data_IF_475661441679
#
_entry.id   IF_475661441679
#
_cell.length_a   1.000
_cell.length_b   1.000
_cell.length_c   1.000
_cell.angle_alpha   90.00
_cell.angle_beta   90.00
_cell.angle_gamma   90.00
#
_symmetry.space_group_name_H-M   'P 1'
#
loop_
_entity.id
_entity.type
_entity.pdbx_description
1 polymer ?
#
# COMPACT_ATOMS: atom_id res chain seq x y z
N UNK A 1 27.60 -3.99 27.66
CA UNK A 1 27.41 -3.96 26.21
C UNK A 1 26.03 -4.87 25.40
N UNK A 2 24.94 -3.87 25.61
CA UNK A 2 23.70 -5.18 25.01
C UNK A 2 23.51 -3.95 23.78
N UNK A 3 23.02 -4.70 23.33
CA UNK A 3 22.41 -4.74 21.52
C UNK A 3 21.35 -3.73 21.57
N UNK A 4 21.75 -2.61 21.62
CA UNK A 4 20.10 -1.42 21.54
C UNK A 4 19.79 -1.07 20.28
N UNK A 5 19.40 -1.97 19.41
CA UNK A 5 18.72 -1.84 18.00
C UNK A 5 17.57 -2.69 17.72
N UNK A 6 16.72 -2.58 18.31
CA UNK A 6 15.37 -2.38 18.47
C UNK A 6 14.79 -1.13 18.61
N UNK A 7 14.11 -0.18 17.56
CA UNK A 7 13.57 1.12 18.06
C UNK A 7 12.15 0.63 19.18
N UNK A 8 12.56 1.55 20.55
CA UNK A 8 11.52 1.13 21.45
C UNK A 8 10.53 2.07 20.73
N UNK A 9 9.69 1.09 20.80
CA UNK A 9 7.99 1.94 20.38
C UNK A 9 7.41 2.77 21.08
N UNK A 10 6.87 3.40 20.52
CA UNK A 10 6.23 4.43 21.57
C UNK A 10 5.05 4.11 22.14
N UNK A 11 4.89 4.87 23.25
CA UNK A 11 3.21 4.34 24.09
C UNK A 11 2.48 3.83 22.43
N UNK A 12 1.84 2.72 22.92
CA UNK A 12 0.49 2.94 22.09
C UNK A 12 -0.34 3.33 21.66
N UNK A 13 -0.82 3.82 20.68
CA UNK A 13 -2.08 5.09 20.46
C UNK A 13 -2.96 3.94 20.46
N UNK A 14 -3.19 2.91 19.91
CA UNK A 14 -4.35 1.92 20.32
C UNK A 14 -3.72 0.20 20.02
N UNK A 15 -4.61 -0.29 20.54
CA UNK A 15 -4.20 -1.72 20.71
C UNK A 15 -5.39 -2.53 20.48
N UNK A 16 -5.16 -3.40 19.17
CA UNK A 16 -5.79 -4.26 18.80
C UNK A 16 -5.84 -5.96 18.79
N UNK A 17 -6.58 -6.81 19.57
CA UNK A 17 -6.52 -8.69 19.99
C UNK A 17 -6.98 -9.02 18.82
N UNK A 18 -6.59 -10.12 18.80
CA UNK A 18 -7.36 -11.37 18.09
C UNK A 18 -7.28 -12.23 19.21
N UNK A 19 -9.00 -12.66 19.31
CA UNK A 19 -9.00 -13.50 20.05
C UNK A 19 -9.36 -15.04 20.08
N UNK A 20 -7.69 -15.81 19.95
CA UNK A 20 -7.93 -17.42 19.55
C UNK A 20 -7.14 -17.72 20.22
N UNK A 21 -6.60 -18.98 19.97
CA UNK A 21 -5.83 -19.77 21.11
C UNK A 21 -3.94 -19.65 20.64
N UNK A 22 -3.62 -18.68 19.84
CA UNK A 22 -2.68 -18.00 19.95
C UNK A 22 -2.63 -16.49 19.35
N UNK A 23 -2.94 -15.73 20.58
CA UNK A 23 -3.58 -13.88 20.56
C UNK A 23 -2.57 -13.73 19.96
N UNK A 24 -3.09 -12.87 18.50
CA UNK A 24 -2.58 -12.20 18.07
C UNK A 24 -2.83 -10.62 18.48
N UNK A 25 -1.97 -9.50 18.70
CA UNK A 25 -1.54 -7.98 19.01
C UNK A 25 -1.21 -7.24 18.17
N UNK A 26 -2.00 -6.07 17.74
CA UNK A 26 -1.62 -5.01 17.08
C UNK A 26 -1.88 -4.07 17.56
N UNK A 27 -0.37 -3.33 17.86
CA UNK A 27 0.18 -2.08 18.50
C UNK A 27 0.13 -1.20 17.33
N UNK A 28 -1.16 -0.23 17.42
CA UNK A 28 -0.94 1.05 16.48
C UNK A 28 0.26 2.30 17.50
N UNK A 29 1.28 2.31 16.48
CA UNK A 29 2.19 3.43 17.09
C UNK A 29 1.64 4.81 16.29
N UNK A 30 2.95 5.56 16.91
CA UNK A 30 2.71 7.15 16.12
C UNK A 30 3.06 7.02 14.75
N UNK A 31 4.30 6.52 14.82
CA UNK A 31 5.58 5.97 13.62
C UNK A 31 5.37 4.83 12.78
N UNK A 32 4.60 3.82 13.45
CA UNK A 32 4.46 2.24 12.98
C UNK A 32 3.64 1.43 13.38
N UNK A 33 3.58 0.17 13.19
CA UNK A 33 2.82 -1.03 14.09
C UNK A 33 4.18 -1.74 14.81
N UNK A 34 3.41 -2.55 15.82
CA UNK A 34 4.14 -3.55 15.92
C UNK A 34 2.79 -4.54 16.02
N UNK A 35 3.57 -5.84 15.42
CA UNK A 35 2.76 -7.19 15.41
C UNK A 35 3.48 -8.44 16.59
N UNK A 36 2.19 -8.38 17.41
CA UNK A 36 2.72 -9.69 18.51
C UNK A 36 1.96 -10.91 18.19
N UNK A 37 3.01 -11.86 17.55
CA UNK A 37 2.36 -13.10 17.12
C UNK A 37 2.77 -14.13 17.94
N UNK A 38 2.30 -15.11 19.30
CA UNK A 38 3.13 -15.67 20.42
C UNK A 38 3.82 -14.77 20.87
N UNK A 39 5.21 -15.29 20.96
CA UNK A 39 6.00 -14.37 21.62
C UNK A 39 7.16 -13.78 20.82
N UNK A 40 7.04 -13.67 19.23
CA UNK A 40 7.52 -13.06 18.63
C UNK A 40 6.85 -11.78 18.25
N UNK A 41 7.50 -10.44 18.87
CA UNK A 41 7.51 -9.23 18.31
C UNK A 41 8.23 -8.19 17.27
N UNK A 42 7.19 -7.96 16.35
CA UNK A 42 7.94 -6.90 15.00
C UNK A 42 7.62 -5.78 15.13
N UNK A 43 8.24 -5.05 14.91
CA UNK A 43 8.07 -3.57 14.43
C UNK A 43 8.14 -3.06 12.70
N UNK A 44 7.38 -2.22 12.40
CA UNK A 44 7.42 -2.14 10.82
C UNK A 44 6.88 -0.25 11.04
N UNK A 45 8.23 0.46 10.28
CA UNK A 45 7.58 1.68 10.47
C UNK A 45 7.03 1.91 9.27
N UNK A 46 5.41 2.95 9.45
CA UNK A 46 4.82 3.21 8.17
C UNK A 46 5.57 3.74 6.97
N UNK A 47 6.78 4.49 7.39
CA UNK A 47 7.47 5.30 6.47
C UNK A 47 8.20 3.73 5.73
N UNK A 48 8.43 2.42 6.41
CA UNK A 48 9.27 1.87 5.73
C UNK A 48 8.28 0.59 5.05
N UNK A 49 7.50 0.29 4.97
CA UNK A 49 6.39 -0.40 4.67
C UNK A 49 6.14 -0.15 2.60
N UNK A 50 6.82 -1.33 2.17
CA UNK A 50 6.62 -0.80 0.69
C UNK A 50 5.47 -2.03 0.13
N UNK A 51 4.94 -2.35 0.48
CA UNK A 51 3.68 -3.31 0.35
C UNK A 51 2.42 -3.51 1.14
N UNK A 52 1.35 -3.44 0.66
CA UNK A 52 0.18 -3.32 1.26
C UNK A 52 -0.92 -3.82 0.78
N UNK A 53 -1.63 -5.43 1.38
CA UNK A 53 -2.31 -5.88 0.34
C UNK A 53 -3.79 -6.14 0.90
N UNK A 54 -4.64 -5.34 0.28
CA UNK A 54 -5.95 -5.51 0.84
C UNK A 54 -6.80 -6.46 0.12
N UNK A 55 -7.29 -7.54 1.24
CA UNK A 55 -7.65 -8.79 0.22
C UNK A 55 -8.91 -9.40 1.35
N UNK A 56 -9.97 -9.96 1.15
CA UNK A 56 -11.06 -10.99 1.39
C UNK A 56 -10.52 -12.59 1.65
N UNK A 57 -10.94 -12.74 2.88
CA UNK A 57 -10.51 -14.16 3.30
C UNK A 57 -11.41 -14.85 4.09
N UNK A 58 -11.49 -16.19 4.05
CA UNK A 58 -12.16 -17.15 4.58
C UNK A 58 -13.88 -16.95 3.79
N UNK A 59 -14.59 -17.21 4.84
CA UNK A 59 -16.16 -17.63 4.51
C UNK A 59 -16.79 -16.29 3.41
N UNK A 60 -16.26 -15.13 3.66
CA UNK A 60 -16.58 -13.91 3.11
C UNK A 60 -15.59 -13.85 1.71
N UNK A 61 -14.66 -14.54 1.16
CA UNK A 61 -13.97 -14.52 -0.25
C UNK A 61 -14.93 -14.15 -1.14
N UNK A 62 -16.02 -15.14 -0.97
CA UNK A 62 -16.49 -15.04 -2.56
C UNK A 62 -17.62 -13.91 -2.68
N UNK A 63 -17.71 -12.92 -1.51
CA UNK A 63 -18.41 -11.75 -1.55
C UNK A 63 -17.27 -10.50 -2.11
N UNK A 64 -16.60 -11.03 -2.05
CA UNK A 64 -15.21 -9.74 -2.35
C UNK A 64 -15.02 -8.91 -1.47
N UNK A 65 -15.86 -9.05 -0.12
CA UNK A 65 -15.54 -7.47 0.73
C UNK A 65 -14.38 -7.81 1.40
N UNK A 66 -13.26 -6.89 1.53
CA UNK A 66 -12.09 -6.68 1.90
C UNK A 66 -12.41 -7.37 3.81
N UNK A 67 -11.55 -8.31 3.87
CA UNK A 67 -12.25 -8.67 5.58
C UNK A 67 -10.45 -8.80 6.16
N UNK A 68 -9.36 -8.70 5.48
CA UNK A 68 -8.23 -8.89 5.65
C UNK A 68 -7.12 -7.79 5.12
N UNK A 69 -6.23 -7.77 5.48
CA UNK A 69 -4.77 -6.71 5.02
C UNK A 69 -3.21 -7.57 5.34
N UNK A 70 -2.27 -7.38 4.37
CA UNK A 70 -1.34 -7.76 5.34
C UNK A 70 -0.05 -6.91 4.66
N UNK A 71 1.30 -6.93 5.23
CA UNK A 71 2.17 -5.89 5.01
C UNK A 71 3.29 -6.15 4.79
N UNK A 72 4.31 -5.70 4.29
CA UNK A 72 5.88 -5.72 4.38
C UNK A 72 6.73 -4.58 3.77
N UNK A 73 7.97 -4.71 4.43
CA UNK A 73 8.98 -3.84 4.10
C UNK A 73 9.72 -3.96 2.85
N UNK A 74 9.40 -5.12 2.66
CA UNK A 74 10.42 -5.67 1.45
C UNK A 74 10.13 -6.65 0.27
N UNK A 75 9.80 -6.85 -0.91
CA UNK A 75 9.12 -7.66 -1.65
C UNK A 75 9.60 -9.47 -1.27
N UNK A 76 10.84 -9.22 -0.43
CA UNK A 76 11.92 -10.89 -0.42
C UNK A 76 11.21 -11.40 0.91
N UNK A 77 10.64 -9.98 1.66
CA UNK A 77 10.49 -10.28 3.05
C UNK A 77 8.80 -11.58 3.24
N UNK A 78 8.32 -12.42 4.24
CA UNK A 78 7.30 -12.47 4.14
C UNK A 78 6.43 -11.77 4.72
N UNK A 79 5.28 -12.42 4.68
CA UNK A 79 3.88 -10.87 4.88
C UNK A 79 3.27 -11.13 6.03
N UNK A 80 3.25 -9.76 6.86
CA UNK A 80 2.91 -9.22 8.01
C UNK A 80 1.29 -9.43 7.82
N UNK A 81 0.27 -10.75 8.16
CA UNK A 81 -0.87 -10.51 8.02
C UNK A 81 -1.74 -10.38 9.40
N UNK A 82 -2.71 -8.99 8.74
CA UNK A 82 -3.54 -9.00 10.12
C UNK A 82 -4.78 -9.81 9.22
N UNK A 83 -5.18 -10.54 10.43
CA UNK A 83 -6.39 -11.04 9.93
C UNK A 83 -7.82 -10.20 9.96
N UNK A 84 -9.52 -11.08 10.06
CA UNK A 84 -10.28 -10.54 9.79
C UNK A 84 -11.14 -10.64 11.66
N UNK A 85 -10.23 -11.36 12.43
CA UNK A 85 -10.98 -11.58 13.64
C UNK A 85 -10.05 -11.26 14.46
N UNK A 86 -9.52 -10.04 14.43
CA UNK A 86 -8.92 -9.01 15.15
C UNK A 86 -9.96 -7.81 15.66
N UNK A 87 -10.23 -7.49 16.86
CA UNK A 87 -10.76 -6.55 17.32
C UNK A 87 -11.24 -5.30 16.79
N UNK A 88 -12.04 -5.21 16.39
CA UNK A 88 -12.80 -3.83 16.21
C UNK A 88 -11.84 -3.44 14.46
N UNK A 89 -11.44 -4.91 13.46
CA UNK A 89 -10.71 -4.52 12.22
C UNK A 89 -11.03 -3.75 11.12
N UNK A 90 -12.31 -2.88 11.42
CA UNK A 90 -12.02 -1.96 10.35
C UNK A 90 -11.69 -0.75 11.12
N UNK A 91 -11.99 -0.48 12.43
CA UNK A 91 -11.24 0.45 12.89
C UNK A 91 -9.33 0.42 12.55
N UNK A 92 -9.09 -0.70 13.08
CA UNK A 92 -7.68 -0.81 12.58
C UNK A 92 -7.48 -0.52 11.46
N UNK A 93 -7.86 -1.14 10.04
CA UNK A 93 -7.42 -0.59 8.97
C UNK A 93 -7.73 0.56 8.42
N UNK A 94 -8.67 1.29 8.95
CA UNK A 94 -8.42 2.68 8.62
C UNK A 94 -7.29 3.63 9.36
N UNK A 95 -7.16 3.60 10.36
CA UNK A 95 -6.07 3.88 11.63
C UNK A 95 -4.74 3.64 10.60
N UNK A 96 -4.72 2.53 9.89
CA UNK A 96 -3.65 1.86 9.77
C UNK A 96 -3.31 2.45 8.71
N UNK A 97 -3.96 2.26 7.06
CA UNK A 97 -4.19 2.69 5.81
C UNK A 97 -3.76 4.75 5.67
N UNK A 98 -4.36 5.62 7.06
CA UNK A 98 -4.43 6.76 7.36
C UNK A 98 -2.63 7.34 7.57
N UNK A 99 -2.31 6.38 8.83
CA UNK A 99 -1.07 6.93 8.98
C UNK A 99 -0.24 6.43 7.93
N UNK A 100 -0.48 5.42 7.42
CA UNK A 100 0.56 4.54 6.31
C UNK A 100 0.89 5.82 5.46
N UNK A 101 -0.34 6.18 4.22
CA UNK A 101 -0.16 7.47 3.99
C UNK A 101 0.27 8.35 4.16
N UNK A 102 0.05 8.51 5.44
CA UNK A 102 0.51 10.05 5.97
C UNK A 102 1.95 10.03 6.19
N UNK A 103 2.99 8.68 6.79
CA UNK A 103 4.02 8.90 6.67
C UNK A 103 4.95 8.34 5.48
N UNK A 104 4.25 7.29 4.77
CA UNK A 104 4.80 6.49 3.49
C UNK A 104 4.99 7.42 1.98
N UNK A 105 3.76 8.11 1.76
CA UNK A 105 3.90 9.43 0.63
C UNK A 105 4.79 10.42 0.31
N UNK A 106 5.09 11.14 1.63
CA UNK A 106 5.98 12.26 1.70
C UNK A 106 7.73 11.40 1.22
N UNK A 107 7.71 10.14 1.73
CA UNK A 107 9.33 9.53 1.49
C UNK A 107 9.20 9.25 -0.08
N UNK A 108 7.98 9.02 -0.20
CA UNK A 108 8.25 8.55 -1.86
C UNK A 108 8.13 9.82 -3.00
N UNK A 109 7.30 10.80 -2.37
CA UNK A 109 7.52 12.06 -2.84
C UNK A 109 9.00 12.99 -3.20
N UNK A 110 9.55 12.37 -2.07
CA UNK A 110 11.05 12.98 -2.15
C UNK A 110 11.61 12.12 -2.86
N UNK A 111 11.99 11.02 -2.72
CA UNK A 111 12.44 10.07 -3.69
C UNK A 111 12.08 10.08 -5.20
N UNK A 112 10.97 10.66 -5.71
CA UNK A 112 10.80 11.14 -6.60
C UNK A 112 11.40 12.29 -7.64
N UNK A 113 11.10 13.11 -6.53
CA UNK A 113 12.19 14.49 -6.59
C UNK A 113 13.66 14.36 -6.14
N UNK A 114 13.92 12.92 -6.07
CA UNK A 114 15.09 13.32 -6.17
C UNK A 114 15.70 12.33 -7.47
N UNK A 115 15.12 12.38 -8.20
CA UNK A 115 15.16 11.48 -9.28
C UNK A 115 15.06 10.03 -9.43
N UNK A 116 14.70 9.60 -8.43
CA UNK A 116 14.49 7.94 -8.41
C UNK A 116 12.63 7.44 -8.90
N UNK A 117 13.87 5.74 -9.21
CA UNK A 117 12.32 5.40 -9.65
C UNK A 117 11.86 4.50 -8.73
N UNK A 118 10.29 5.30 -8.33
CA UNK A 118 9.36 4.22 -6.98
C UNK A 118 8.58 3.26 -7.39
N UNK A 119 8.69 1.89 -7.00
CA UNK A 119 8.19 0.34 -7.70
C UNK A 119 6.79 0.17 -6.60
N UNK A 120 5.95 -0.08 -7.16
CA UNK A 120 4.83 -0.51 -7.13
C UNK A 120 4.14 -2.10 -7.72
N UNK A 121 3.65 -2.39 -6.93
CA UNK A 121 3.08 -4.14 -7.64
C UNK A 121 1.96 -4.34 -7.82
N UNK A 122 1.19 -4.92 -8.78
CA UNK A 122 0.02 -5.14 -9.11
C UNK A 122 0.18 -6.52 -8.94
N UNK A 123 -1.11 -7.15 -8.94
CA UNK A 123 -2.00 -8.73 -8.74
C UNK A 123 -2.29 -9.10 -10.08
N UNK A 124 -1.35 -10.27 -10.60
CA UNK A 124 -1.78 -10.46 -12.15
C UNK A 124 -2.36 -11.82 -12.06
N UNK A 125 -2.15 -12.50 -11.03
CA UNK A 125 -3.23 -13.98 -10.36
C UNK A 125 -2.58 -14.10 -9.33
N UNK A 126 -3.33 -15.47 -9.29
CA UNK A 126 -2.96 -16.00 -7.47
C UNK A 126 -3.87 -15.27 -6.65
N UNK A 127 -3.70 -16.15 -5.10
CA UNK A 127 -4.23 -15.64 -3.90
C UNK A 127 -3.75 -15.54 -2.60
N UNK A 128 -3.87 -14.88 -1.31
CA UNK A 128 -3.05 -14.33 -0.52
C UNK A 128 -2.52 -15.84 -0.02
N UNK A 129 -1.24 -16.14 0.00
CA UNK A 129 0.11 -15.61 0.36
C UNK A 129 0.42 -15.30 -1.19
N UNK A 130 0.28 -16.45 -2.04
CA UNK A 130 0.80 -16.73 -3.38
C UNK A 130 0.13 -16.03 -4.46
N UNK A 131 0.64 -14.69 -4.44
CA UNK A 131 0.17 -13.70 -5.64
C UNK A 131 1.38 -14.08 -6.41
N UNK A 132 1.09 -14.21 -7.68
CA UNK A 132 2.03 -13.28 -8.88
C UNK A 132 1.59 -12.06 -9.15
N UNK A 133 2.97 -10.98 -9.31
CA UNK A 133 2.81 -9.86 -9.21
C UNK A 133 3.69 -9.18 -9.93
N UNK A 134 3.08 -8.21 -11.04
CA UNK A 134 4.07 -7.40 -11.81
C UNK A 134 4.34 -5.96 -11.24
N UNK A 135 5.40 -5.42 -12.02
CA UNK A 135 6.09 -4.51 -11.22
C UNK A 135 5.08 -3.22 -12.42
N UNK A 136 4.59 -2.13 -11.54
CA UNK A 136 4.68 -0.64 -12.17
C UNK A 136 5.23 0.41 -11.39
N UNK A 137 6.52 1.33 -12.14
CA UNK A 137 6.94 2.47 -11.45
C UNK A 137 6.85 3.77 -11.85
N UNK A 138 6.96 5.13 -10.95
CA UNK A 138 6.70 6.05 -10.87
C UNK A 138 8.56 7.07 -10.80
N UNK A 139 8.27 8.17 -11.73
CA UNK A 139 9.46 8.66 -11.25
C UNK A 139 8.77 10.59 -11.78
N UNK A 140 10.24 11.28 -11.49
CA UNK A 140 9.66 12.61 -12.19
C UNK A 140 9.24 12.58 -13.83
N UNK A 141 9.97 11.35 -14.51
CA UNK A 141 9.76 11.34 -15.90
C UNK A 141 8.69 11.09 -16.38
N UNK A 142 8.05 10.34 -15.70
CA UNK A 142 6.35 9.54 -15.80
C UNK A 142 6.24 7.74 -15.09
N UNK A 143 5.25 7.77 -15.80
CA UNK A 143 5.13 6.29 -15.43
C UNK A 143 5.82 5.24 -16.09
N UNK A 144 6.13 4.12 -15.51
CA UNK A 144 7.03 3.13 -16.46
C UNK A 144 5.81 1.70 -16.19
N UNK A 145 6.51 0.76 -17.34
CA UNK A 145 5.84 -0.29 -17.33
C UNK A 145 6.56 -1.16 -18.65
N UNK A 146 7.33 -2.04 -17.94
CA UNK A 146 8.65 -2.79 -18.33
C UNK A 146 9.58 -1.38 -19.19
N UNK A 147 9.96 -2.00 -20.52
CA UNK A 147 10.96 -1.13 -21.04
C UNK A 147 10.05 0.53 -21.62
N UNK A 148 8.64 0.36 -21.58
CA UNK A 148 7.83 1.71 -22.09
C UNK A 148 7.99 2.78 -20.33
N UNK A 149 8.19 4.16 -21.17
CA UNK A 149 7.88 5.32 -20.28
C UNK A 149 6.43 5.91 -21.00
N UNK A 150 5.59 6.65 -20.08
CA UNK A 150 4.64 7.46 -20.51
C UNK A 150 4.80 8.77 -19.43
N UNK A 151 5.11 9.97 -20.42
CA UNK A 151 5.45 10.82 -19.67
C UNK A 151 4.12 11.39 -19.35
N UNK A 152 4.05 12.17 -18.02
CA UNK A 152 2.84 12.13 -17.14
C UNK A 152 1.85 13.37 -17.86
N UNK A 153 2.04 14.05 -18.94
CA UNK A 153 1.88 14.94 -20.21
C UNK A 153 1.03 14.85 -21.46
N UNK A 154 1.49 13.05 -21.68
CA UNK A 154 1.08 12.09 -22.85
C UNK A 154 -0.07 11.16 -21.89
N UNK A 155 -0.41 11.73 -20.55
CA UNK A 155 -1.51 10.76 -20.02
C UNK A 155 -2.73 11.79 -19.79
N UNK A 156 -4.06 11.09 -20.04
CA UNK A 156 -5.71 11.41 -19.72
C UNK A 156 -5.52 11.41 -18.14
N UNK A 157 -6.33 12.78 -17.53
CA UNK A 157 -6.58 13.44 -15.97
C UNK A 157 -7.17 12.31 -15.86
N UNK A 158 -6.86 12.04 -14.19
CA UNK A 158 -7.92 11.11 -13.66
C UNK A 158 -9.20 11.76 -13.39
N UNK A 159 -10.34 11.61 -13.35
CA UNK A 159 -11.40 12.30 -12.65
C UNK A 159 -11.53 11.58 -11.45
N UNK A 160 -11.44 12.31 -10.10
CA UNK A 160 -11.66 11.49 -9.10
C UNK A 160 -13.18 11.51 -8.26
N UNK A 161 -13.93 12.42 -9.49
CA UNK A 161 -15.43 12.23 -9.41
C UNK A 161 -15.95 11.05 -10.14
N UNK A 162 -15.57 10.79 -11.01
CA UNK A 162 -15.93 9.34 -11.52
C UNK A 162 -14.79 8.18 -11.49
N UNK A 163 -14.05 8.29 -9.91
CA UNK A 163 -13.44 7.32 -9.88
C UNK A 163 -14.35 6.23 -9.68
N UNK A 164 -13.74 4.73 -10.35
CA UNK A 164 -14.34 3.51 -10.30
C UNK A 164 -13.23 3.07 -9.42
N UNK A 165 -13.95 1.94 -8.99
CA UNK A 165 -12.83 1.02 -8.42
C UNK A 165 -12.25 0.96 -9.12
N UNK A 166 -12.06 0.76 -10.49
CA UNK A 166 -10.60 0.16 -11.12
C UNK A 166 -9.68 1.77 -11.08
N UNK A 167 -8.72 1.47 -11.44
CA UNK A 167 -7.41 2.61 -11.68
C UNK A 167 -7.37 2.71 -13.16
N UNK A 168 -7.77 3.60 -13.77
CA UNK A 168 -7.64 3.73 -15.13
C UNK A 168 -6.73 4.84 -15.92
N UNK A 169 -5.60 4.42 -16.44
CA UNK A 169 -5.12 5.39 -16.66
C UNK A 169 -4.55 5.09 -19.06
N UNK A 170 -5.43 6.61 -19.24
CA UNK A 170 -5.25 6.89 -20.64
C UNK A 170 -4.48 7.32 -21.41
N UNK A 171 -4.07 7.14 -22.56
CA UNK A 171 -3.03 8.40 -23.14
C UNK A 171 -4.28 9.25 -23.98
N UNK A 172 -3.70 10.25 -24.68
CA UNK A 172 -4.09 11.65 -24.97
C UNK A 172 -5.50 10.82 -26.25
N UNK A 173 -5.20 10.00 -26.86
CA UNK A 173 -6.26 9.25 -27.83
C UNK A 173 -7.02 8.57 -27.02
N UNK A 174 -7.23 8.90 -25.84
CA UNK A 174 -8.39 8.03 -25.49
C UNK A 174 -7.63 6.39 -25.16
N UNK A 175 -6.76 5.87 -26.06
CA UNK A 175 -6.48 4.36 -25.29
C UNK A 175 -5.96 4.31 -24.17
N UNK A 176 -6.32 2.68 -23.62
CA UNK A 176 -5.63 2.41 -21.89
C UNK A 176 -4.39 2.25 -21.84
N UNK A 177 -3.80 2.77 -21.31
CA UNK A 177 -1.98 2.42 -20.89
C UNK A 177 -2.19 1.46 -19.42
N UNK A 178 -3.16 1.41 -18.33
CA UNK A 178 -2.97 1.13 -17.98
C UNK A 178 -4.56 1.07 -16.91
N UNK A 179 -4.79 -0.51 -16.55
CA UNK A 179 -5.99 -0.74 -16.02
C UNK A 179 -5.98 -1.83 -14.68
N UNK A 180 -6.29 -1.18 -13.31
CA UNK A 180 -6.56 -2.57 -12.22
C UNK A 180 -7.17 -2.30 -11.41
N UNK A 181 -8.07 -2.85 -11.07
CA UNK A 181 -9.26 -3.09 -10.36
C UNK A 181 -8.07 -2.48 -8.44
N UNK A 182 -8.49 -1.59 -7.86
CA UNK A 182 -7.29 -0.41 -6.80
C UNK A 182 -7.26 -1.53 -5.60
N UNK A 183 -7.81 -2.76 -5.43
CA UNK A 183 -7.59 -3.89 -4.57
C UNK A 183 -6.72 -4.85 -4.89
N UNK A 184 -6.45 -4.90 -6.19
CA UNK A 184 -5.29 -5.77 -7.17
C UNK A 184 -4.10 -4.83 -7.07
N UNK A 185 -3.61 -3.48 -6.47
CA UNK A 185 -2.57 -3.14 -6.71
C UNK A 185 -2.21 -2.60 -5.40
N UNK A 186 -1.17 -3.42 -5.21
CA UNK A 186 -0.58 -3.29 -3.55
C UNK A 186 -0.02 -1.49 -3.60
N UNK A 187 -0.37 -1.05 -2.30
CA UNK A 187 -0.32 0.36 -1.76
C UNK A 187 -1.27 0.52 -2.63
N UNK A 188 -2.21 0.40 -2.80
CA UNK A 188 -3.14 1.15 -4.26
C UNK A 188 -3.42 2.81 -3.30
N UNK A 189 -3.31 2.81 -2.29
CA UNK A 189 -3.49 4.30 -1.68
C UNK A 189 -2.64 5.14 -2.18
N UNK A 190 -1.43 5.10 -2.33
CA UNK A 190 0.20 5.39 -1.96
C UNK A 190 -0.08 6.05 -3.84
N UNK A 191 -0.39 4.83 -4.39
CA UNK A 191 -0.35 5.03 -6.02
C UNK A 191 -1.04 5.72 -6.67
N UNK A 192 -2.30 5.64 -6.31
CA UNK A 192 -2.95 6.36 -6.56
C UNK A 192 -3.09 8.01 -6.19
N UNK A 193 -2.51 8.18 -5.02
CA UNK A 193 -2.49 9.82 -4.45
C UNK A 193 -0.91 10.27 -5.34
N UNK A 194 -0.02 9.59 -5.53
CA UNK A 194 1.38 9.92 -6.34
C UNK A 194 0.91 10.36 -7.99
N UNK A 195 -0.22 9.28 -8.59
CA UNK A 195 -0.47 9.24 -9.75
C UNK A 195 -1.71 10.55 -9.87
N UNK A 196 -2.31 10.59 -9.25
CA UNK A 196 -3.38 12.25 -9.06
C UNK A 196 -2.30 13.34 -9.07
N UNK A 197 -1.54 13.53 -8.47
CA UNK A 197 -0.89 14.66 -7.87
C UNK A 197 0.23 14.97 -8.77
N UNK A 198 1.17 14.04 -9.89
CA UNK A 198 1.81 14.30 -10.97
C UNK A 198 0.64 15.06 -11.98
N UNK A 199 -0.50 13.89 -12.46
CA UNK A 199 -1.23 14.67 -13.55
C UNK A 199 -2.12 15.49 -12.87
N UNK A 200 -2.26 16.34 -11.75
CA UNK A 200 -2.54 17.64 -11.07
C UNK A 200 -1.90 18.50 -11.64
N UNK A 201 -0.86 18.10 -11.28
CA UNK A 201 1.10 19.48 -11.56
C UNK A 201 1.17 19.68 -12.39
N UNK A 202 0.96 18.64 -13.90
CA UNK A 202 1.37 19.20 -15.05
C UNK A 202 0.24 20.21 -15.36
N UNK A 203 -0.61 20.05 -14.97
CA UNK A 203 -2.12 21.38 -15.63
C UNK A 203 -1.40 22.67 -15.23
N UNK A 204 -1.34 23.03 -14.20
CA UNK A 204 -0.58 24.35 -13.40
C UNK A 204 0.53 24.88 -14.53
N UNK A 205 1.15 24.04 -15.07
CA UNK A 205 2.14 25.03 -16.11
C UNK A 205 1.74 24.34 -17.67
N UNK A 206 0.57 23.99 -18.24
CA UNK A 206 0.03 24.44 -19.38
C UNK A 206 -0.44 25.36 -20.13
#
# INVERSE_FOLDING_TARGET
MTDSKTPQASIALAVFNHTGSTPDCFELHEHGVVCRQGDSRTYAAFADIQDLCLFASGPDAASGLINSFAYRTHPAHGWTRVPAEVGEFNKLMDAFRSRYVAQRLPVLEEAIAGDARVAFRYIRSGHFPDLDTQEISLSAEGLHMGDATWPYESLKRIDLNQWTETISLEDEDGKTVFACPAVRVLSSDLFVNLVYDQLGRTAEYA
#
